data_IF_779385100858
#
_entry.id   IF_779385100858
#
_cell.length_a   1.000
_cell.length_b   1.000
_cell.length_c   1.000
_cell.angle_alpha   90.00
_cell.angle_beta   90.00
_cell.angle_gamma   90.00
#
_symmetry.space_group_name_H-M   'P 1'
#
loop_
_entity.id
_entity.type
_entity.pdbx_description
1 polymer ?
#
# COMPACT_ATOMS: atom_id res chain seq x y z
N UNK A 1 0.07 -23.03 9.62
CA UNK A 1 -0.71 -22.97 9.72
C UNK A 1 -1.34 -22.85 8.19
N UNK A 2 -2.33 -22.90 7.67
CA UNK A 2 -3.15 -22.61 6.37
C UNK A 2 -3.67 -21.31 6.52
N UNK A 3 -3.74 -20.24 5.67
CA UNK A 3 -4.53 -19.26 5.97
C UNK A 3 -5.67 -19.56 5.71
N UNK A 4 -6.72 -18.62 6.19
CA UNK A 4 -8.23 -18.93 7.05
C UNK A 4 -8.81 -19.08 5.41
N UNK A 5 -9.84 -20.12 5.03
CA UNK A 5 -10.62 -20.34 3.80
C UNK A 5 -11.25 -19.47 4.22
N UNK A 6 -10.80 -18.48 3.49
CA UNK A 6 -11.72 -16.77 3.42
C UNK A 6 -12.03 -17.22 1.15
N UNK A 7 -13.66 -17.33 0.89
CA UNK A 7 -14.39 -17.28 -0.19
C UNK A 7 -13.59 -16.06 -0.92
N UNK A 8 -13.50 -16.12 -1.94
CA UNK A 8 -12.80 -14.95 -3.47
C UNK A 8 -13.75 -13.39 -2.62
N UNK A 9 -14.77 -13.29 -2.67
CA UNK A 9 -15.13 -12.24 -2.16
C UNK A 9 -15.09 -11.53 -1.25
N UNK A 10 -14.76 -12.73 0.16
CA UNK A 10 -14.20 -12.26 1.29
C UNK A 10 -12.61 -11.37 1.14
N UNK A 11 -11.80 -11.99 0.17
CA UNK A 11 -10.34 -11.66 -0.13
C UNK A 11 -10.42 -10.17 -0.53
N UNK A 12 -11.70 -10.25 -1.84
CA UNK A 12 -11.79 -8.59 -2.28
C UNK A 12 -12.45 -7.53 -1.34
N UNK A 13 -13.35 -8.30 0.27
CA UNK A 13 -13.33 -7.22 0.95
C UNK A 13 -12.26 -7.07 1.40
N UNK A 14 -11.68 -7.88 2.29
CA UNK A 14 -10.10 -7.37 2.56
C UNK A 14 -8.64 -6.78 2.20
N UNK A 15 -8.97 -7.10 1.16
CA UNK A 15 -8.21 -6.02 0.04
C UNK A 15 -8.77 -4.36 0.15
N UNK A 16 -10.21 -4.78 0.25
CA UNK A 16 -10.95 -2.93 -0.21
C UNK A 16 -10.35 -2.54 1.58
N UNK A 17 -10.71 -3.30 2.35
CA UNK A 17 -10.46 -2.56 3.80
C UNK A 17 -8.82 -2.19 4.01
N UNK A 18 -7.65 -2.54 3.22
CA UNK A 18 -6.90 -2.11 3.22
C UNK A 18 -7.12 -0.97 2.18
N UNK A 19 -6.97 -0.75 1.61
CA UNK A 19 -7.58 0.44 0.46
C UNK A 19 -8.04 1.68 1.53
N UNK A 20 -8.92 1.43 2.18
CA UNK A 20 -9.81 2.01 3.03
C UNK A 20 -8.86 2.76 4.15
N UNK A 21 -8.29 1.82 5.06
CA UNK A 21 -7.50 2.27 6.11
C UNK A 21 -6.12 3.22 5.36
N UNK A 22 -5.85 3.08 4.55
CA UNK A 22 -4.33 3.45 3.74
C UNK A 22 -5.17 4.82 3.07
N UNK A 23 -6.48 5.11 2.72
CA UNK A 23 -7.07 6.30 2.65
C UNK A 23 -7.25 7.08 3.85
N UNK A 24 -7.27 6.65 4.72
CA UNK A 24 -7.52 7.22 5.95
C UNK A 24 -6.00 7.35 6.54
N UNK A 25 -5.24 7.13 6.28
CA UNK A 25 -3.59 7.43 6.54
C UNK A 25 -3.34 8.89 5.89
N UNK A 26 -4.16 9.22 4.86
CA UNK A 26 -3.65 10.58 4.34
C UNK A 26 -4.19 11.61 5.77
N UNK A 27 -5.37 11.83 6.25
CA UNK A 27 -5.86 12.30 7.13
C UNK A 27 -4.91 12.31 8.64
N UNK A 28 -4.91 10.66 8.63
CA UNK A 28 -4.38 10.24 10.18
C UNK A 28 -2.35 10.53 10.43
N UNK A 29 -1.79 11.01 9.42
CA UNK A 29 -0.61 11.72 9.33
C UNK A 29 -0.44 12.88 9.56
N UNK A 30 -1.09 13.68 9.07
CA UNK A 30 -1.52 15.16 9.69
C UNK A 30 -1.07 15.24 10.84
N UNK A 31 -1.87 14.75 11.78
CA UNK A 31 -1.38 14.69 13.04
C UNK A 31 -0.61 14.02 13.35
N UNK A 32 -0.10 13.25 13.17
CA UNK A 32 1.50 12.49 13.95
C UNK A 32 2.78 13.72 13.00
N UNK A 33 2.58 13.90 11.90
CA UNK A 33 3.62 14.91 11.35
C UNK A 33 3.59 16.41 12.32
N UNK A 34 2.76 16.69 12.70
CA UNK A 34 2.31 17.69 14.14
C UNK A 34 3.40 17.48 14.96
N UNK A 35 3.79 16.30 15.52
CA UNK A 35 4.69 15.75 16.89
C UNK A 35 5.88 15.23 15.87
N UNK A 36 6.16 14.63 15.30
CA UNK A 36 6.85 13.80 14.64
C UNK A 36 7.52 14.11 13.29
N UNK A 37 8.96 14.15 13.10
CA UNK A 37 9.40 14.36 11.97
C UNK A 37 8.70 12.99 11.16
N UNK A 38 9.44 13.07 10.31
CA UNK A 38 8.59 11.96 8.64
C UNK A 38 9.44 10.69 9.00
N UNK A 39 11.07 10.89 9.43
CA UNK A 39 11.73 9.74 9.74
C UNK A 39 10.91 8.84 11.41
N UNK A 40 10.93 10.04 11.80
CA UNK A 40 10.39 8.91 13.43
C UNK A 40 8.64 8.68 13.29
N UNK A 41 7.85 9.43 13.05
CA UNK A 41 6.84 8.95 12.52
C UNK A 41 6.93 7.62 11.37
N UNK A 42 7.39 7.37 10.71
CA UNK A 42 7.57 5.81 10.03
C UNK A 42 8.50 4.93 10.74
N UNK A 43 9.82 5.12 11.71
CA UNK A 43 10.15 4.53 12.20
C UNK A 43 9.18 4.18 13.44
N UNK A 44 8.41 4.91 14.26
CA UNK A 44 7.80 4.24 15.41
C UNK A 44 6.43 3.55 14.68
N UNK A 45 5.99 3.80 13.77
CA UNK A 45 4.26 3.33 13.16
C UNK A 45 4.91 1.91 13.19
N UNK A 46 6.03 1.78 11.88
CA UNK A 46 6.63 0.28 11.54
C UNK A 46 6.85 -0.61 12.60
N UNK A 47 7.61 -0.14 13.67
CA UNK A 47 8.41 -0.67 14.85
C UNK A 47 7.17 -1.25 15.77
N UNK A 48 6.21 -0.24 16.23
CA UNK A 48 5.15 -0.77 16.73
C UNK A 48 4.32 -1.92 16.25
N UNK A 49 3.72 -1.72 14.71
CA UNK A 49 3.37 -2.99 13.94
C UNK A 49 4.24 -4.25 14.01
N UNK A 50 5.90 -3.79 13.55
CA UNK A 50 6.59 -5.29 14.17
C UNK A 50 6.39 -5.88 15.41
N UNK A 51 6.17 -5.29 16.10
CA UNK A 51 6.12 -5.51 17.27
C UNK A 51 4.84 -6.40 17.71
N UNK A 52 3.62 -5.32 17.42
CA UNK A 52 2.00 -6.51 17.04
C UNK A 52 2.23 -7.58 16.59
N UNK A 53 2.97 -7.74 15.18
CA UNK A 53 3.02 -8.99 14.29
C UNK A 53 4.20 -10.25 14.54
N UNK A 54 4.72 -9.33 15.39
CA UNK A 54 5.78 -10.59 16.04
C UNK A 54 5.19 -11.33 17.27
N UNK A 55 4.40 -10.48 17.97
CA UNK A 55 3.58 -11.38 19.46
C UNK A 55 2.17 -11.99 19.28
N UNK A 56 1.63 -11.56 17.69
CA UNK A 56 0.79 -12.76 17.11
C UNK A 56 1.55 -13.64 16.58
N UNK A 57 2.50 -13.78 15.78
CA UNK A 57 3.03 -14.63 15.34
C UNK A 57 3.91 -15.85 15.99
N UNK A 58 4.20 -15.26 17.57
CA UNK A 58 4.68 -16.33 18.20
C UNK A 58 3.87 -17.08 19.34
N UNK A 59 2.97 -16.16 19.33
CA UNK A 59 1.23 -16.99 20.25
C UNK A 59 0.80 -17.75 19.13
N UNK A 60 0.89 -17.29 17.70
CA UNK A 60 0.42 -19.01 16.55
C UNK A 60 1.72 -19.81 16.66
N UNK A 61 2.50 -19.86 17.76
CA UNK A 61 4.07 -20.50 17.59
C UNK A 61 4.65 -20.53 16.45
N UNK A 62 5.17 -19.33 15.23
CA UNK A 62 5.38 -19.59 14.15
C UNK A 62 6.94 -19.74 13.90
N UNK A 63 7.44 -20.73 12.95
CA UNK A 63 8.88 -21.01 13.31
C UNK A 63 9.90 -19.67 12.87
N UNK A 64 9.47 -18.63 13.08
CA UNK A 64 10.09 -17.39 12.63
C UNK A 64 11.41 -17.40 12.22
N UNK A 65 12.56 -18.19 13.01
CA UNK A 65 13.93 -18.28 12.62
C UNK A 65 14.20 -18.85 12.05
N UNK A 66 13.58 -20.44 11.93
CA UNK A 66 13.48 -20.98 10.40
C UNK A 66 13.40 -20.58 9.34
N UNK A 67 12.28 -20.09 9.57
CA UNK A 67 11.87 -19.37 8.14
C UNK A 67 12.56 -17.89 7.39
N UNK A 68 13.19 -17.63 8.55
CA UNK A 68 14.05 -16.55 8.09
C UNK A 68 15.60 -17.14 8.05
N UNK A 69 15.87 -18.00 8.26
CA UNK A 69 17.53 -18.45 7.91
C UNK A 69 17.37 -19.24 7.05
N UNK A 70 16.16 -19.61 6.39
CA UNK A 70 15.90 -20.15 4.92
C UNK A 70 15.37 -18.83 4.27
N UNK A 71 14.61 -17.87 4.16
CA UNK A 71 13.97 -16.82 3.39
C UNK A 71 14.57 -15.33 3.58
N UNK A 72 15.70 -15.45 4.66
CA UNK A 72 15.82 -14.28 5.26
C UNK A 72 16.30 -12.83 3.97
N UNK A 73 16.88 -13.21 2.86
CA UNK A 73 17.39 -12.35 1.83
C UNK A 73 16.07 -12.10 1.40
N UNK A 74 14.89 -12.65 1.27
CA UNK A 74 13.56 -12.65 0.43
C UNK A 74 13.17 -11.45 1.06
N UNK A 75 13.00 -11.84 2.38
CA UNK A 75 12.16 -10.61 3.59
C UNK A 75 12.92 -9.54 3.46
N UNK A 76 14.29 -9.49 3.26
CA UNK A 76 15.20 -8.44 3.73
C UNK A 76 14.41 -7.67 2.36
N UNK A 77 14.94 -7.47 1.53
CA UNK A 77 14.49 -7.06 -0.05
C UNK A 77 13.28 -6.66 0.04
N UNK A 78 12.28 -7.44 0.41
CA UNK A 78 10.74 -6.88 0.63
C UNK A 78 10.36 -5.83 1.34
N UNK A 79 11.51 -6.22 2.73
CA UNK A 79 11.35 -5.03 3.54
C UNK A 79 11.87 -3.67 3.38
N UNK A 80 13.06 -3.54 2.44
CA UNK A 80 13.72 -2.67 2.24
C UNK A 80 13.43 -1.80 0.64
N UNK A 81 12.63 -2.99 -0.10
CA UNK A 81 12.04 -1.87 -1.14
C UNK A 81 10.48 -1.41 -0.89
N UNK A 82 9.60 -2.50 -0.16
CA UNK A 82 8.08 -2.30 -0.05
C UNK A 82 7.86 -1.48 1.60
N UNK A 83 8.93 -1.84 2.10
CA UNK A 83 8.35 -1.50 3.76
C UNK A 83 9.29 0.26 3.73
N UNK A 84 10.66 0.30 3.79
CA UNK A 84 11.72 1.48 3.94
C UNK A 84 11.84 2.20 3.06
N UNK A 85 12.10 1.35 1.43
CA UNK A 85 12.43 2.21 0.91
C UNK A 85 11.01 3.05 -0.13
N UNK A 86 9.91 2.44 -0.09
CA UNK A 86 8.65 3.19 -0.04
C UNK A 86 8.53 4.19 0.48
N UNK A 87 8.33 3.83 2.09
CA UNK A 87 8.09 4.49 2.98
C UNK A 87 8.99 6.01 3.02
N UNK A 88 9.77 5.82 3.21
CA UNK A 88 11.31 6.84 3.22
C UNK A 88 10.77 7.82 2.05
N UNK A 89 10.59 7.06 0.40
CA UNK A 89 10.80 8.02 -0.50
C UNK A 89 9.46 8.88 -1.00
N UNK A 90 8.31 8.24 -0.09
CA UNK A 90 6.86 8.87 0.25
C UNK A 90 6.98 10.27 0.74
N UNK A 91 7.56 10.06 2.10
CA UNK A 91 7.45 10.90 3.30
C UNK A 91 8.09 12.19 2.71
N UNK A 92 9.39 12.10 1.97
CA UNK A 92 10.21 12.87 1.37
C UNK A 92 9.50 13.79 0.40
N UNK A 93 8.96 13.12 -0.68
CA UNK A 93 8.34 13.19 -1.39
C UNK A 93 7.24 14.29 -0.82
N UNK A 94 6.54 14.10 -0.01
CA UNK A 94 5.55 14.89 0.41
C UNK A 94 5.71 16.09 1.06
N UNK A 95 7.39 16.18 1.25
CA UNK A 95 7.96 17.66 2.02
C UNK A 95 7.90 18.91 0.59
N UNK A 96 7.84 18.27 -0.49
CA UNK A 96 7.84 19.27 -1.86
C UNK A 96 6.51 19.28 -2.65
N UNK A 97 5.92 17.48 -2.73
CA UNK A 97 5.37 16.77 -3.58
C UNK A 97 3.92 17.82 -3.16
N UNK A 98 2.81 18.02 -4.31
CA UNK A 98 1.30 18.20 -4.03
C UNK A 98 1.05 17.00 -3.61
N UNK A 99 -0.03 16.98 -2.41
CA UNK A 99 -1.11 15.96 -2.60
C UNK A 99 -1.69 15.19 -3.73
N UNK A 100 -2.20 15.74 -4.42
CA UNK A 100 -3.13 15.95 -5.63
C UNK A 100 -2.30 15.13 -6.69
N UNK A 101 -1.00 15.87 -7.00
CA UNK A 101 0.22 15.29 -7.84
C UNK A 101 0.20 13.89 -7.73
N UNK A 102 1.02 13.87 -6.20
CA UNK A 102 1.46 12.62 -5.55
C UNK A 102 0.38 11.20 -5.88
N UNK A 103 -0.85 11.51 -5.19
CA UNK A 103 -2.16 10.43 -5.48
C UNK A 103 -2.29 10.35 -7.01
N UNK A 104 -1.97 11.56 -7.61
CA UNK A 104 -2.37 10.71 -9.57
C UNK A 104 -1.17 10.27 -9.67
N UNK A 105 0.43 10.36 -9.17
CA UNK A 105 1.40 9.53 -9.92
C UNK A 105 0.90 7.74 -8.86
N UNK A 106 0.81 7.81 -7.71
CA UNK A 106 0.36 7.13 -7.26
C UNK A 106 -0.95 5.76 -7.80
N UNK A 107 -2.20 6.71 -8.16
CA UNK A 107 -3.07 6.27 -9.09
C UNK A 107 -2.76 5.30 -10.14
N UNK A 108 -1.42 5.50 -10.57
CA UNK A 108 -0.96 5.12 -11.56
C UNK A 108 -0.10 3.68 -11.33
N UNK A 109 -0.06 3.51 -10.05
CA UNK A 109 0.70 1.94 -10.04
C UNK A 109 0.02 0.68 -10.70
N UNK A 110 -1.08 0.41 -10.25
CA UNK A 110 -2.36 -0.55 -11.23
C UNK A 110 -1.33 -0.84 -12.37
N UNK A 111 -0.98 -0.02 -13.14
CA UNK A 111 -0.59 -0.05 -14.74
C UNK A 111 0.46 -0.98 -14.21
N UNK A 112 1.79 0.23 -13.80
CA UNK A 112 3.22 -0.36 -13.21
C UNK A 112 3.26 -1.87 -12.91
N UNK A 113 2.32 -2.43 -12.22
CA UNK A 113 2.42 -3.21 -11.39
C UNK A 113 1.69 -4.69 -12.45
N UNK A 114 0.71 -4.44 -13.10
CA UNK A 114 0.21 -4.68 -14.41
C UNK A 114 1.24 -5.30 -14.96
N UNK A 115 1.68 -3.89 -15.84
CA UNK A 115 2.82 -4.30 -16.43
C UNK A 115 4.35 -5.31 -15.93
N UNK A 116 4.39 -5.44 -14.80
CA UNK A 116 5.49 -5.95 -13.96
C UNK A 116 5.34 -7.28 -13.99
N UNK A 117 3.77 -7.97 -13.43
CA UNK A 117 3.72 -8.68 -13.29
C UNK A 117 3.04 -9.59 -14.52
N UNK A 118 3.04 -9.27 -15.47
CA UNK A 118 3.00 -9.65 -16.84
C UNK A 118 4.40 -10.27 -17.48
N UNK A 119 5.24 -9.27 -17.17
CA UNK A 119 6.83 -9.37 -17.62
C UNK A 119 7.46 -10.59 -16.52
N UNK A 120 7.55 -10.36 -15.31
CA UNK A 120 8.26 -11.04 -14.78
C UNK A 120 7.27 -12.35 -13.96
N UNK A 121 6.23 -12.42 -13.86
CA UNK A 121 5.62 -13.31 -13.29
C UNK A 121 4.55 -14.29 -14.56
N UNK A 122 4.53 -13.94 -15.99
CA UNK A 122 3.98 -13.99 -16.75
C UNK A 122 2.71 -13.80 -16.68
N UNK A 123 1.87 -13.14 -15.91
CA UNK A 123 0.63 -13.17 -15.41
C UNK A 123 -0.05 -12.31 -16.41
N UNK A 124 -0.97 -12.47 -17.65
CA UNK A 124 -1.52 -12.22 -18.55
C UNK A 124 -2.29 -11.30 -17.86
N UNK A 125 -2.51 -10.31 -18.20
CA UNK A 125 -4.13 -9.03 -17.70
C UNK A 125 -5.27 -9.75 -19.00
N UNK A 126 -6.00 -10.16 -18.69
CA UNK A 126 -7.31 -10.35 -19.02
C UNK A 126 -8.22 -9.37 -19.66
N UNK A 127 -8.99 -9.10 -20.64
CA UNK A 127 -9.20 -7.92 -21.29
C UNK A 127 -9.72 -6.95 -20.48
N UNK A 128 -10.57 -7.88 -19.48
CA UNK A 128 -11.43 -7.06 -18.20
C UNK A 128 -10.51 -5.87 -17.26
N UNK A 129 -9.29 -6.66 -17.25
CA UNK A 129 -8.50 -5.94 -15.90
C UNK A 129 -7.98 -4.74 -17.31
N UNK A 130 -7.72 -5.04 -18.60
CA UNK A 130 -6.61 -4.15 -19.50
C UNK A 130 -8.46 -2.85 -19.73
N UNK A 131 -9.14 -2.74 -19.75
CA UNK A 131 -10.15 -2.21 -20.15
C UNK A 131 -10.75 -1.15 -18.57
N UNK A 132 -10.81 -2.22 -17.25
CA UNK A 132 -10.38 -0.93 -16.02
C UNK A 132 -9.54 -0.18 -15.83
N UNK A 133 -8.31 -0.34 -16.42
CA UNK A 133 -7.05 0.82 -15.73
C UNK A 133 -7.66 1.94 -16.38
N UNK A 134 -7.77 2.07 -17.83
CA UNK A 134 -7.52 3.46 -17.75
C UNK A 134 -9.12 4.00 -17.52
N UNK A 135 -9.91 3.78 -17.15
CA UNK A 135 -11.34 3.62 -16.60
C UNK A 135 -10.79 4.53 -15.36
N UNK A 136 -10.61 3.68 -14.20
CA UNK A 136 -10.28 4.09 -13.08
C UNK A 136 -9.46 4.65 -13.39
N UNK A 137 -8.20 4.84 -13.51
CA UNK A 137 -7.23 6.37 -13.98
C UNK A 137 -8.09 7.47 -14.20
N UNK A 138 -9.02 7.44 -15.05
CA UNK A 138 -10.04 8.38 -15.55
C UNK A 138 -10.75 8.85 -13.69
N UNK A 139 -11.29 7.81 -13.72
CA UNK A 139 -12.00 8.13 -12.43
C UNK A 139 -11.35 9.19 -11.14
N UNK A 140 -9.95 8.61 -10.93
CA UNK A 140 -9.08 9.30 -9.95
C UNK A 140 -8.75 10.43 -10.64
N UNK A 141 -8.52 10.70 -11.81
CA UNK A 141 -8.35 12.11 -11.80
C UNK A 141 -9.28 12.79 -12.46
N UNK A 142 -10.49 12.28 -12.38
CA UNK A 142 -11.95 13.20 -11.96
C UNK A 142 -12.15 13.53 -10.06
N UNK A 143 -11.69 12.73 -9.23
CA UNK A 143 -11.59 12.87 -7.90
C UNK A 143 -10.77 13.98 -7.44
N UNK A 144 -9.67 13.95 -8.18
CA UNK A 144 -8.49 14.58 -7.71
C UNK A 144 -8.48 16.07 -7.97
N UNK A 145 -8.78 16.22 -9.44
CA UNK A 145 -9.13 17.70 -10.26
C UNK A 145 -10.73 18.19 -9.34
N UNK A 146 -11.56 17.71 -8.84
CA UNK A 146 -12.66 18.13 -9.18
C UNK A 146 -13.75 18.47 -10.13
N UNK A 147 -12.96 17.90 -10.76
CA UNK A 147 -14.00 17.57 -12.37
C UNK A 147 -13.41 18.66 -13.34
N UNK A 148 -12.52 19.39 -12.44
CA UNK A 148 -11.77 20.44 -13.46
C UNK A 148 -10.13 20.44 -14.11
N UNK A 149 -10.42 19.55 -15.06
CA UNK A 149 -9.11 18.00 -15.44
C UNK A 149 -7.84 19.46 -16.05
N UNK A 150 -8.42 20.13 -16.62
CA UNK A 150 -7.70 21.44 -16.66
C UNK A 150 -6.65 21.88 -15.91
N UNK A 151 -6.82 21.58 -14.22
CA UNK A 151 -5.91 22.08 -13.27
C UNK A 151 -4.81 20.68 -13.49
N UNK A 152 -5.10 19.67 -14.30
CA UNK A 152 -4.11 18.86 -14.44
C UNK A 152 -2.85 19.15 -15.15
N UNK A 153 -3.14 19.65 -16.20
CA UNK A 153 -2.29 20.48 -17.17
C UNK A 153 -1.40 21.74 -16.74
N UNK A 154 -1.70 22.16 -15.53
CA UNK A 154 -1.05 23.16 -15.40
C UNK A 154 0.08 22.88 -14.36
N UNK A 155 0.41 21.70 -13.58
CA UNK A 155 1.09 21.38 -12.63
C UNK A 155 3.05 21.26 -12.94
N UNK A 156 3.28 22.11 -12.32
CA UNK A 156 4.96 22.30 -12.19
C UNK A 156 5.27 21.18 -12.18
N UNK A 157 5.73 20.11 -12.16
CA UNK A 157 7.36 18.92 -11.92
C UNK A 157 7.79 19.71 -10.78
N UNK A 158 7.59 19.05 -9.91
CA UNK A 158 8.74 19.54 -8.64
C UNK A 158 10.00 17.99 -7.94
N UNK A 159 10.40 18.36 -7.17
CA UNK A 159 11.36 17.27 -6.94
C UNK A 159 10.73 15.84 -6.09
N UNK A 160 9.90 16.47 -5.43
CA UNK A 160 9.01 15.81 -4.69
C UNK A 160 8.09 14.36 -5.52
N UNK A 161 7.99 14.91 -6.29
CA UNK A 161 7.03 14.45 -7.81
C UNK A 161 7.89 13.44 -8.37
N UNK A 162 9.22 13.53 -8.60
CA UNK A 162 10.25 12.43 -8.66
C UNK A 162 10.37 11.27 -7.94
N UNK A 163 10.24 11.93 -6.57
CA UNK A 163 11.04 11.01 -5.78
C UNK A 163 9.65 10.13 -5.33
N UNK A 164 7.96 10.80 -5.82
CA UNK A 164 6.96 10.05 -5.35
C UNK A 164 6.46 9.00 -6.75
N UNK A 165 7.20 9.35 -7.74
CA UNK A 165 7.42 8.37 -9.09
C UNK A 165 8.44 6.90 -8.38
N UNK A 166 9.66 7.56 -7.78
CA UNK A 166 10.46 6.52 -7.42
C UNK A 166 9.91 5.36 -6.38
N UNK A 167 9.22 5.56 -5.05
CA UNK A 167 8.12 5.40 -4.06
C UNK A 167 7.23 4.46 -5.06
N UNK A 168 6.51 5.03 -5.95
CA UNK A 168 5.40 4.04 -6.89
C UNK A 168 6.32 3.12 -7.72
N UNK A 169 7.41 3.11 -8.37
CA UNK A 169 7.64 1.85 -8.85
C UNK A 169 8.53 0.89 -7.87
N UNK A 170 8.75 1.58 -6.51
CA UNK A 170 9.45 0.40 -5.60
C UNK A 170 8.36 -0.39 -4.84
N UNK A 171 6.58 0.68 -5.23
CA UNK A 171 5.62 -0.14 -4.76
C UNK A 171 5.33 -1.21 -5.39
N UNK A 172 5.36 -0.60 -6.64
CA UNK A 172 5.25 -2.23 -7.69
C UNK A 172 5.68 -3.02 -7.83
N UNK A 173 7.37 -2.92 -7.56
CA UNK A 173 7.98 -4.02 -7.87
C UNK A 173 7.86 -4.48 -6.12
N UNK A 174 7.49 -4.25 -5.23
CA UNK A 174 7.04 -5.06 -3.64
C UNK A 174 5.66 -6.02 -3.99
N UNK A 175 4.72 -5.57 -4.92
CA UNK A 175 3.68 -6.13 -5.18
C UNK A 175 4.09 -7.83 -5.76
N UNK A 176 4.98 -7.26 -6.87
CA UNK A 176 5.13 -8.22 -7.89
C UNK A 176 6.43 -9.50 -7.23
N UNK A 177 7.73 -8.58 -6.68
CA UNK A 177 8.60 -9.57 -5.67
C UNK A 177 7.89 -9.84 -4.59
N UNK A 178 6.84 -9.57 -4.20
CA UNK A 178 6.02 -10.28 -2.69
C UNK A 178 5.77 -11.97 -3.57
N UNK A 179 4.76 -11.57 -4.44
CA UNK A 179 4.26 -12.93 -5.58
C UNK A 179 5.31 -13.69 -5.83
N UNK A 180 6.75 -13.20 -6.39
CA UNK A 180 7.50 -14.44 -6.59
C UNK A 180 8.17 -14.90 -5.71
N UNK A 181 8.76 -14.26 -4.89
CA UNK A 181 9.69 -14.57 -3.83
C UNK A 181 8.94 -15.37 -2.64
N UNK A 182 7.91 -14.67 -2.15
CA UNK A 182 7.50 -15.45 -0.76
C UNK A 182 7.48 -17.26 -1.24
N UNK A 183 7.38 -18.18 -0.07
CA UNK A 183 7.21 -19.08 -0.14
C UNK A 183 5.34 -19.58 0.08
N UNK A 184 5.01 -20.48 -0.96
CA UNK A 184 3.58 -20.36 -0.84
C UNK A 184 3.33 -21.59 0.09
N UNK A 185 3.96 -22.34 0.68
CA UNK A 185 3.25 -23.03 2.10
C UNK A 185 3.77 -22.00 3.00
N UNK A 186 3.80 -21.04 3.59
CA UNK A 186 3.85 -20.19 4.46
C UNK A 186 2.67 -19.47 4.60
N UNK A 187 1.93 -18.94 6.09
CA UNK A 187 0.92 -17.92 5.74
C UNK A 187 1.18 -16.75 5.39
N UNK A 188 0.60 -16.21 4.53
CA UNK A 188 0.82 -14.68 4.64
C UNK A 188 0.54 -13.82 5.52
N UNK A 189 0.98 -14.25 6.84
CA UNK A 189 0.54 -13.82 8.43
C UNK A 189 1.89 -13.68 8.18
N UNK A 190 2.56 -14.29 8.47
CA UNK A 190 3.99 -15.05 9.10
C UNK A 190 5.27 -14.12 7.88
N UNK A 191 4.87 -14.61 6.81
CA UNK A 191 5.18 -13.84 5.58
C UNK A 191 5.33 -12.71 6.01
N UNK A 192 4.27 -11.58 6.12
CA UNK A 192 3.75 -10.30 6.76
C UNK A 192 4.43 -9.56 7.47
N UNK A 193 4.63 -10.89 8.51
CA UNK A 193 5.48 -10.41 9.89
C UNK A 193 6.86 -10.21 9.23
N UNK A 194 7.64 -10.90 8.79
CA UNK A 194 9.11 -10.63 8.99
C UNK A 194 9.63 -9.98 8.04
N UNK A 195 8.36 -9.78 6.61
CA UNK A 195 8.64 -8.30 5.92
C UNK A 195 8.59 -6.86 6.73
N UNK A 196 7.91 -6.96 7.24
CA UNK A 196 7.22 -5.45 8.49
C UNK A 196 8.30 -5.54 9.62
N UNK A 197 8.88 -6.06 9.99
CA UNK A 197 10.26 -6.62 10.61
C UNK A 197 11.13 -5.94 10.15
N UNK A 198 11.95 -6.72 8.92
CA UNK A 198 12.93 -6.36 8.25
C UNK A 198 12.65 -4.67 8.10
N UNK A 199 11.50 -4.60 7.49
CA UNK A 199 11.36 -2.65 7.36
C UNK A 199 11.54 -1.68 8.28
N UNK A 200 10.49 -2.24 9.14
CA UNK A 200 11.00 -1.18 10.61
C UNK A 200 12.59 -1.31 10.93
N UNK A 201 13.55 -2.51 11.08
CA UNK A 201 14.86 -2.35 11.47
C UNK A 201 15.52 -1.42 10.95
N UNK A 202 15.47 -0.91 9.13
CA UNK A 202 15.93 -0.19 8.72
C UNK A 202 15.18 1.01 8.49
N UNK A 203 14.07 1.26 8.86
CA UNK A 203 13.32 2.20 9.44
C UNK A 203 13.73 2.99 10.40
N UNK A 204 14.02 1.94 11.15
CA UNK A 204 14.46 2.61 13.10
C UNK A 204 15.71 3.31 12.83
N UNK A 205 16.43 2.30 12.55
CA UNK A 205 18.14 2.86 11.93
C UNK A 205 18.14 4.26 11.36
N UNK A 206 17.81 4.23 9.94
CA UNK A 206 17.24 5.82 9.24
C UNK A 206 16.92 6.56 10.40
N UNK A 207 16.13 6.68 11.13
CA UNK A 207 15.91 7.68 11.95
C UNK A 207 16.61 7.77 13.19
N UNK A 208 17.44 6.63 13.33
CA UNK A 208 18.65 7.10 14.66
C UNK A 208 19.46 7.34 14.12
N UNK A 209 19.84 7.77 13.10
CA UNK A 209 20.88 8.31 12.47
C UNK A 209 20.66 9.83 11.96
N UNK A 210 18.99 9.95 12.21
CA UNK A 210 18.92 11.61 11.73
C UNK A 210 19.12 12.36 12.44
N UNK A 211 19.61 13.52 12.18
CA UNK A 211 19.58 14.71 13.22
C UNK A 211 18.46 15.45 13.66
N UNK A 212 17.38 15.22 13.30
CA UNK A 212 16.40 15.75 13.35
C UNK A 212 16.20 15.10 14.99
N UNK A 213 15.74 16.06 16.15
CA UNK A 213 15.45 16.17 16.68
C UNK A 213 14.56 14.98 17.71
N UNK A 214 14.76 14.37 18.66
CA UNK A 214 14.14 13.18 18.92
C UNK A 214 12.73 13.30 19.28
N UNK A 215 11.23 12.83 19.06
CA UNK A 215 10.15 13.27 19.58
C UNK A 215 10.01 13.04 21.10
N UNK A 216 10.09 14.46 21.97
CA UNK A 216 9.99 14.70 23.25
C UNK A 216 7.80 14.96 23.73
N UNK A 217 7.40 15.11 22.53
CA UNK A 217 5.95 15.40 22.83
C UNK A 217 5.15 14.39 21.75
N UNK A 218 4.14 14.16 22.86
CA UNK A 218 2.58 13.73 22.08
C UNK A 218 1.83 13.77 22.52
N UNK A 219 0.91 14.38 21.81
CA UNK A 219 -0.51 15.05 22.00
C UNK A 219 -1.10 13.97 21.85
N UNK A 220 -2.61 13.69 22.41
CA UNK A 220 -3.71 12.76 22.18
C UNK A 220 -3.98 12.59 20.77
N UNK A 221 -4.53 13.81 20.23
CA UNK A 221 -4.71 13.19 18.93
C UNK A 221 -3.37 13.08 17.97
N UNK A 222 -2.20 13.04 18.31
CA UNK A 222 -1.22 12.37 17.14
C UNK A 222 -1.43 10.71 17.83
N UNK A 223 -1.70 10.75 19.57
CA UNK A 223 -1.30 9.29 19.98
C UNK A 223 -2.43 8.36 19.26
N UNK A 224 -3.53 9.24 19.05
CA UNK A 224 -4.85 8.04 18.52
C UNK A 224 -4.68 7.98 17.07
N UNK A 225 -4.24 8.85 16.24
CA UNK A 225 -4.03 9.03 14.51
C UNK A 225 -2.83 8.32 14.99
N UNK A 226 -1.70 7.96 15.73
CA UNK A 226 -0.48 6.50 15.28
C UNK A 226 -1.17 5.76 15.72
N UNK A 227 -1.82 5.26 16.56
CA UNK A 227 -2.48 4.21 16.64
C UNK A 227 -3.79 3.41 15.87
N UNK A 228 -4.56 4.20 14.69
CA UNK A 228 -4.74 4.18 13.82
C UNK A 228 -3.96 3.74 12.78
N UNK A 229 -2.92 4.27 12.46
CA UNK A 229 -1.76 4.26 11.47
C UNK A 229 -1.14 2.57 12.05
N UNK A 230 -1.15 2.31 13.10
CA UNK A 230 -0.46 1.48 13.51
C UNK A 230 -1.09 -0.29 13.13
N UNK A 231 -2.68 -0.04 14.04
CA UNK A 231 -3.28 -1.17 13.73
C UNK A 231 -3.77 -1.16 12.40
N UNK A 232 -5.08 -0.13 11.99
CA UNK A 232 -5.45 -0.17 10.31
C UNK A 232 -4.13 -0.28 9.42
N UNK A 233 -3.48 1.04 9.51
CA UNK A 233 -2.83 1.13 7.85
C UNK A 233 -1.58 0.34 8.08
N UNK A 234 -1.60 -0.15 8.96
CA UNK A 234 0.01 -1.30 8.92
C UNK A 234 -0.63 -2.75 9.11
N UNK A 235 -0.84 -2.86 10.68
CA UNK A 235 -0.89 -4.56 10.73
C UNK A 235 -2.03 -5.00 9.52
N UNK A 236 -3.38 -4.60 9.93
CA UNK A 236 -4.29 -5.11 9.19
C UNK A 236 -4.20 -4.88 7.30
N UNK A 237 -3.92 -3.51 7.21
CA UNK A 237 -3.89 -3.52 6.08
C UNK A 237 -2.76 -4.33 5.06
N UNK A 238 -1.38 -4.30 5.49
CA UNK A 238 -0.66 -5.03 4.92
C UNK A 238 -1.00 -6.83 5.24
N UNK A 239 -1.40 -7.15 6.24
CA UNK A 239 -1.61 -8.35 6.29
C UNK A 239 -3.05 -8.96 4.79
N UNK A 240 -3.97 -7.65 5.03
CA UNK A 240 -5.35 -8.00 4.16
C UNK A 240 -4.59 -7.96 2.53
N UNK A 241 -3.70 -7.03 2.27
CA UNK A 241 -3.11 -6.56 1.04
C UNK A 241 -2.13 -7.51 0.62
N UNK A 242 -1.23 -8.42 1.51
CA UNK A 242 -0.16 -9.57 1.48
C UNK A 242 -1.05 -11.02 1.10
N UNK A 243 -1.95 -11.24 1.94
CA UNK A 243 -3.19 -11.89 1.58
C UNK A 243 -3.75 -12.22 0.00
N UNK A 244 -4.26 -10.79 -0.18
CA UNK A 244 -4.74 -10.18 -1.87
C UNK A 244 -3.81 -10.45 -2.80
N UNK A 245 -2.20 -10.06 -2.74
CA UNK A 245 -1.31 -10.66 -3.56
C UNK A 245 -1.34 -12.46 -3.31
N UNK A 246 -1.27 -13.03 -2.01
CA UNK A 246 -1.06 -14.19 -2.40
C UNK A 246 -2.19 -15.08 -3.29
N UNK A 247 -3.60 -14.68 -2.66
CA UNK A 247 -4.72 -15.04 -3.34
C UNK A 247 -5.25 -14.98 -4.45
N UNK A 248 -5.33 -13.70 -4.94
CA UNK A 248 -5.64 -12.98 -6.30
C UNK A 248 -4.51 -12.49 -7.45
N UNK A 249 -3.54 -12.44 -6.69
CA UNK A 249 -2.45 -11.67 -7.67
C UNK A 249 -2.25 -10.44 -7.28
N UNK A 250 -0.39 -10.27 -8.25
CA UNK A 250 -0.27 -8.55 -7.87
C UNK A 250 -0.64 -7.71 -8.60
N UNK A 251 -1.11 -7.78 -10.25
CA UNK A 251 -1.69 -7.36 -10.78
C UNK A 251 -3.73 -6.88 -10.27
N UNK A 252 -4.18 -8.27 -9.88
CA UNK A 252 -5.35 -8.05 -9.76
C UNK A 252 -5.41 -6.99 -8.21
N UNK A 253 -4.66 -7.51 -7.56
CA UNK A 253 -4.60 -6.34 -5.84
C UNK A 253 -4.58 -5.03 -5.76
N UNK A 254 -3.52 -5.08 -6.53
CA UNK A 254 -3.00 -3.32 -7.28
C UNK A 254 -4.32 -2.63 -7.76
N UNK A 255 -5.00 -3.50 -8.21
CA UNK A 255 -6.30 -2.18 -8.81
C UNK A 255 -6.95 -1.57 -7.89
N UNK A 256 -7.12 -2.04 -6.68
CA UNK A 256 -8.08 -1.60 -5.12
C UNK A 256 -7.14 -0.35 -5.06
N UNK A 257 -5.87 -0.24 -5.53
CA UNK A 257 -4.62 0.98 -4.90
C UNK A 257 -5.84 2.49 -5.63
N UNK A 258 -6.50 2.23 -6.38
CA UNK A 258 -7.73 3.35 -6.99
C UNK A 258 -8.55 3.48 -6.19
N UNK A 259 -8.79 2.78 -5.19
CA UNK A 259 -9.72 3.38 -4.23
C UNK A 259 -9.12 4.36 -3.23
N UNK A 260 -7.93 4.03 -2.46
CA UNK A 260 -7.12 5.10 -1.84
C UNK A 260 -7.40 6.26 -1.55
N UNK A 261 -7.51 7.15 -2.91
CA UNK A 261 -7.74 8.33 -3.05
C UNK A 261 -9.49 8.39 -2.50
N UNK A 262 -10.25 7.66 -3.40
CA UNK A 262 -11.96 8.06 -2.50
C UNK A 262 -12.00 7.60 -1.21
N UNK A 263 -11.10 6.67 -0.45
CA UNK A 263 -11.58 6.55 1.07
C UNK A 263 -10.63 7.87 1.37
N UNK A 264 -9.62 8.45 0.97
CA UNK A 264 -9.07 9.63 1.70
C UNK A 264 -10.04 10.52 1.67
N UNK A 265 -10.62 11.18 0.33
CA UNK A 265 -11.88 11.88 0.13
C UNK A 265 -12.38 11.52 1.66
N UNK A 266 -13.55 10.19 1.51
CA UNK A 266 -14.24 9.68 2.71
C UNK A 266 -13.58 9.97 3.47
N UNK A 267 -12.80 10.01 4.29
CA UNK A 267 -11.92 10.18 5.88
C UNK A 267 -11.79 11.90 6.28
N UNK A 268 -11.59 12.25 5.07
CA UNK A 268 -11.48 14.25 5.03
C UNK A 268 -12.91 14.29 5.71
N UNK A 269 -14.33 14.41 5.18
CA UNK A 269 -15.71 13.97 6.08
C UNK A 269 -15.26 14.03 7.59
N UNK A 270 -14.83 12.99 8.35
CA UNK A 270 -14.55 13.16 9.55
C UNK A 270 -13.32 14.60 10.46
N UNK A 271 -12.55 15.33 9.48
CA UNK A 271 -12.25 16.66 9.72
C UNK A 271 -13.24 17.90 9.09
N UNK A 272 -14.41 17.49 8.60
CA UNK A 272 -15.30 18.77 7.97
C UNK A 272 -14.75 18.81 6.78
N UNK A 273 -14.30 18.16 6.03
CA UNK A 273 -14.29 18.53 4.48
C UNK A 273 -15.31 17.52 3.70
N UNK A 274 -15.99 18.38 3.21
CA UNK A 274 -16.82 17.39 2.41
C UNK A 274 -16.97 16.88 1.37
N UNK A 275 -17.16 15.95 0.28
CA UNK A 275 -16.36 15.75 -1.17
C UNK A 275 -17.88 16.90 -1.92
N UNK A 276 -16.82 17.07 -3.17
CA UNK A 276 -17.89 17.89 -4.08
C UNK A 276 -18.42 16.54 -4.97
N UNK A 277 -19.54 16.75 -6.08
CA UNK A 277 -20.34 16.30 -6.94
C UNK A 277 -19.76 15.42 -7.72
N UNK A 278 -18.29 16.21 -8.41
CA UNK A 278 -17.72 15.61 -9.03
C UNK A 278 -16.38 14.59 -8.43
N UNK A 279 -16.13 14.72 -7.04
CA UNK A 279 -15.63 13.49 -6.61
C UNK A 279 -16.37 11.86 -6.10
N UNK A 280 -17.75 12.42 -5.81
CA UNK A 280 -18.53 11.74 -6.00
C UNK A 280 -18.93 10.90 -6.94
N UNK A 281 -18.90 11.53 -8.30
CA UNK A 281 -18.75 10.86 -9.39
C UNK A 281 -17.57 10.07 -10.17
N UNK A 282 -16.47 10.90 -9.99
CA UNK A 282 -15.19 10.30 -10.13
C UNK A 282 -15.05 8.62 -8.96
N UNK A 283 -15.64 8.70 -7.66
CA UNK A 283 -15.64 7.99 -7.02
C UNK A 283 -15.85 6.43 -7.59
N UNK A 284 -17.71 6.97 -8.25
CA UNK A 284 -18.08 5.86 -8.55
C UNK A 284 -17.81 5.40 -9.69
N UNK A 285 -17.03 5.81 -10.81
CA UNK A 285 -16.39 5.66 -11.83
C UNK A 285 -15.56 4.65 -11.04
N UNK A 286 -14.48 4.87 -10.61
CA UNK A 286 -13.59 4.20 -9.89
C UNK A 286 -14.41 2.36 -9.22
N UNK A 287 -15.50 2.46 -9.16
CA UNK A 287 -15.50 1.57 -8.16
C UNK A 287 -16.30 0.44 -9.16
N UNK A 288 -16.97 1.07 -10.67
CA UNK A 288 -17.35 0.48 -11.28
C UNK A 288 -16.17 -0.04 -12.35
N UNK A 289 -15.32 0.65 -12.31
CA UNK A 289 -13.95 -0.14 -13.12
C UNK A 289 -13.30 -1.26 -12.64
N UNK A 290 -13.56 -1.17 -10.94
CA UNK A 290 -13.17 -2.04 -10.18
C UNK A 290 -13.93 -3.85 -10.36
N UNK A 291 -15.30 -3.15 -10.28
CA UNK A 291 -16.04 -4.35 -10.60
C UNK A 291 -16.36 -5.12 -11.97
N UNK A 292 -16.22 -4.34 -13.04
CA UNK A 292 -15.78 -4.91 -13.65
C UNK A 292 -14.35 -5.83 -14.03
N UNK A 293 -13.35 -5.21 -13.10
CA UNK A 293 -12.25 -6.14 -13.12
C UNK A 293 -12.58 -7.52 -12.64
N UNK A 294 -13.61 -7.29 -11.54
CA UNK A 294 -13.65 -8.57 -10.16
C UNK A 294 -14.48 -9.39 -11.42
N UNK A 295 -14.96 -9.26 -12.91
CA UNK A 295 -15.95 -10.41 -13.36
C UNK A 295 -14.83 -10.85 -14.05
N UNK A 296 -13.59 -10.63 -14.68
CA UNK A 296 -12.40 -11.41 -15.16
C UNK A 296 -11.73 -13.08 -14.61
N UNK A 297 -12.72 -13.83 -15.41
CA UNK A 297 -12.57 -15.42 -15.30
C UNK A 297 -10.83 -15.68 -15.28
N UNK A 298 -10.61 -16.58 -14.30
CA UNK A 298 -9.07 -16.99 -13.86
C UNK A 298 -9.14 -17.84 -15.32
N UNK A 299 -8.20 -18.09 -16.54
CA UNK A 299 -7.31 -18.70 -17.20
C UNK A 299 -6.50 -19.13 -16.18
N UNK A 300 -6.44 -20.56 -15.74
CA UNK A 300 -5.09 -20.87 -14.98
C UNK A 300 -4.08 -20.29 -15.24
N UNK A 301 -2.89 -19.71 -15.12
CA UNK A 301 -1.39 -19.74 -15.41
C UNK A 301 -0.98 -20.86 -15.50
N UNK A 302 0.00 -20.93 -16.54
CA UNK A 302 0.19 -22.46 -16.68
C UNK A 302 1.88 -22.08 -15.44
N UNK A 303 1.65 -23.97 -15.50
CA UNK A 303 2.72 -23.95 -14.23
C UNK A 303 4.31 -23.55 -14.63
N UNK A 304 4.45 -22.32 -13.64
CA UNK A 304 6.15 -22.42 -13.72
C UNK A 304 6.74 -23.24 -13.53
N UNK A 305 7.25 -23.82 -15.30
CA UNK A 305 8.29 -25.19 -15.37
C UNK A 305 10.09 -23.83 -14.23
N UNK A 306 10.16 -24.87 -13.42
CA UNK A 306 11.40 -24.50 -12.57
C UNK A 306 12.31 -25.14 -13.32
N UNK A 307 13.14 -24.66 -14.42
CA UNK A 307 14.37 -25.10 -14.66
C UNK A 307 15.33 -24.88 -13.72
#
# INVERSE_FOLDING_TARGET
>A
MRDPNINRWGIYALVMLATLFWGANFVLAGFVLADFSPQWSAAIRFSLAALILLILALWQKAPLFALFGTYGLRYLALGLIGISGFNLLFFFAMQTARADTAALIMATNPLLTTFLAWLLLREHPGWQRLSALPIALLGVMVVISEGNLTQLLNVSIVTGDWLMLIANVCWAFYNVLNRLLLPKNVSATFNTTLIIIAGALVLLLVALFDPSPYPTHLSLSAGLALLGLVLGGTVLAYLFWNLGIARLGAGRTALFMNLVPVFAMLAAIGIGTYPTRMQLLGGAIVFLALLISMTANRKPAPPLNRA
#
